data_IF_412085770906
#
_entry.id   IF_412085770906
#
_cell.length_a   1.000
_cell.length_b   1.000
_cell.length_c   1.000
_cell.angle_alpha   90.00
_cell.angle_beta   90.00
_cell.angle_gamma   90.00
#
_symmetry.space_group_name_H-M   'P 1'
#
loop_
_entity.id
_entity.type
_entity.pdbx_description
1 polymer ?
#
# COMPACT_ATOMS: atom_id res chain seq x y z
N UNK A 1 95.21 -68.28 -52.24
CA UNK A 1 94.59 -67.03 -52.52
C UNK A 1 93.88 -66.46 -53.14
N UNK A 2 93.46 -67.13 -54.15
CA UNK A 2 92.14 -67.20 -55.29
C UNK A 2 90.50 -67.36 -55.21
N UNK A 3 90.68 -68.33 -54.50
CA UNK A 3 89.08 -69.06 -53.81
C UNK A 3 88.39 -67.88 -52.76
N UNK A 4 89.24 -67.08 -51.90
CA UNK A 4 88.29 -66.49 -50.61
C UNK A 4 88.25 -65.20 -51.13
N UNK A 5 88.76 -64.53 -51.65
CA UNK A 5 88.45 -63.13 -52.32
C UNK A 5 87.14 -63.36 -53.37
N UNK A 6 87.25 -64.05 -54.44
CA UNK A 6 86.18 -64.79 -55.16
C UNK A 6 85.00 -64.82 -54.56
N UNK A 7 85.20 -66.01 -53.34
CA UNK A 7 83.81 -66.00 -52.63
C UNK A 7 83.01 -64.77 -52.06
N UNK A 8 84.12 -63.56 -51.43
CA UNK A 8 83.27 -62.29 -50.76
C UNK A 8 83.07 -61.89 -51.92
N UNK A 9 83.62 -61.46 -53.12
CA UNK A 9 82.98 -60.26 -54.01
C UNK A 9 81.55 -61.60 -54.91
N UNK A 10 81.24 -62.47 -54.57
CA UNK A 10 80.28 -63.17 -55.49
C UNK A 10 78.82 -63.18 -53.90
N UNK A 11 79.52 -63.16 -52.95
CA UNK A 11 78.87 -62.69 -51.56
C UNK A 11 77.87 -61.37 -51.29
N UNK A 12 78.99 -60.33 -51.65
CA UNK A 12 78.78 -59.28 -52.34
C UNK A 12 77.66 -58.63 -53.34
N UNK A 13 77.93 -59.28 -54.56
CA UNK A 13 77.49 -58.93 -55.66
C UNK A 13 76.16 -59.22 -55.16
N UNK A 14 75.85 -60.59 -54.53
CA UNK A 14 74.74 -61.32 -53.85
C UNK A 14 73.87 -60.50 -53.54
N UNK A 15 74.14 -60.35 -52.58
CA UNK A 15 74.03 -59.13 -51.13
C UNK A 15 73.42 -57.96 -51.78
N UNK A 16 73.86 -57.21 -52.92
CA UNK A 16 73.63 -56.52 -53.57
C UNK A 16 72.18 -56.76 -54.56
N UNK A 17 72.33 -57.59 -55.12
CA UNK A 17 70.83 -58.31 -55.87
C UNK A 17 69.60 -58.51 -55.20
N UNK A 18 70.08 -58.91 -53.93
CA UNK A 18 69.08 -59.55 -52.39
C UNK A 18 68.68 -57.84 -51.86
N UNK A 19 69.59 -56.89 -51.78
CA UNK A 19 69.05 -55.83 -51.78
C UNK A 19 68.02 -54.91 -52.07
N UNK A 20 67.87 -54.93 -53.90
CA UNK A 20 67.51 -54.87 -54.93
C UNK A 20 65.99 -55.22 -55.30
N UNK A 21 66.23 -56.49 -55.13
CA UNK A 21 64.77 -57.47 -55.26
C UNK A 21 64.98 -58.61 -54.45
N UNK A 22 64.91 -57.87 -53.12
CA UNK A 22 64.98 -58.85 -51.56
C UNK A 22 63.17 -59.23 -51.39
N UNK A 23 62.78 -59.99 -51.15
CA UNK A 23 61.42 -60.30 -51.01
C UNK A 23 60.74 -59.74 -49.85
N UNK A 24 59.92 -58.60 -50.00
CA UNK A 24 59.06 -58.05 -49.06
C UNK A 24 58.11 -58.71 -47.92
N UNK A 25 58.07 -59.93 -48.34
CA UNK A 25 56.42 -60.95 -47.49
C UNK A 25 57.23 -62.36 -47.20
N UNK A 26 56.30 -62.88 -46.96
CA UNK A 26 56.55 -64.64 -46.25
C UNK A 26 56.59 -65.30 -47.63
N UNK A 27 55.24 -64.91 -48.10
CA UNK A 27 55.02 -65.49 -49.60
C UNK A 27 55.77 -65.25 -50.62
N UNK A 28 56.33 -63.94 -51.08
CA UNK A 28 57.28 -63.60 -51.72
C UNK A 28 58.79 -64.49 -51.58
N UNK A 29 59.17 -64.79 -50.37
CA UNK A 29 60.08 -65.54 -49.96
C UNK A 29 60.03 -67.05 -50.27
N UNK A 30 58.78 -67.38 -50.17
CA UNK A 30 58.30 -69.07 -50.56
C UNK A 30 58.42 -69.37 -51.68
N UNK A 31 57.80 -68.34 -53.06
CA UNK A 31 58.03 -68.42 -54.35
C UNK A 31 59.47 -68.06 -54.51
N UNK A 32 60.36 -67.56 -53.78
CA UNK A 32 61.71 -67.66 -54.02
C UNK A 32 62.31 -68.91 -54.07
N UNK A 33 61.94 -69.91 -52.88
CA UNK A 33 62.32 -71.11 -52.41
C UNK A 33 61.95 -72.14 -53.49
N UNK A 34 60.79 -72.23 -53.68
CA UNK A 34 60.26 -73.06 -55.11
C UNK A 34 60.71 -72.51 -56.43
N UNK A 35 61.45 -71.62 -56.68
CA UNK A 35 61.80 -71.15 -58.22
C UNK A 35 63.38 -70.67 -58.02
N UNK A 36 64.33 -71.74 -57.25
CA UNK A 36 65.32 -71.24 -56.83
C UNK A 36 66.16 -71.74 -57.37
N UNK A 37 66.15 -72.20 -58.53
CA UNK A 37 67.52 -72.57 -60.07
C UNK A 37 66.71 -71.38 -60.45
N UNK A 38 65.57 -70.65 -61.30
CA UNK A 38 65.41 -69.80 -61.77
C UNK A 38 65.95 -68.06 -61.09
N UNK A 39 65.87 -68.20 -59.81
CA UNK A 39 66.37 -67.34 -58.95
C UNK A 39 68.25 -67.62 -59.60
N UNK A 40 68.40 -68.33 -59.21
CA UNK A 40 70.10 -68.45 -59.56
C UNK A 40 70.45 -68.25 -60.90
N UNK A 41 69.69 -68.81 -61.64
CA UNK A 41 70.17 -68.41 -63.16
C UNK A 41 69.71 -66.93 -63.34
N UNK A 42 68.82 -66.13 -62.81
CA UNK A 42 68.65 -64.76 -62.76
C UNK A 42 70.00 -63.63 -62.16
N UNK A 43 70.65 -64.41 -60.97
CA UNK A 43 71.27 -63.48 -60.03
C UNK A 43 72.41 -63.89 -60.77
N UNK A 44 72.84 -65.01 -61.73
CA UNK A 44 74.19 -65.16 -62.21
C UNK A 44 74.44 -64.75 -63.75
N UNK A 45 73.36 -64.52 -64.21
CA UNK A 45 72.94 -63.78 -65.55
C UNK A 45 73.37 -61.97 -65.18
N UNK A 46 72.74 -61.52 -63.77
CA UNK A 46 72.87 -60.31 -63.66
C UNK A 46 74.28 -60.02 -62.93
N UNK A 47 74.94 -60.89 -62.37
CA UNK A 47 76.53 -60.70 -61.99
C UNK A 47 76.69 -60.99 -63.45
N UNK A 48 77.06 -61.49 -64.52
CA UNK A 48 77.38 -61.09 -66.00
C UNK A 48 77.07 -60.44 -66.50
N UNK A 49 76.22 -59.87 -66.15
CA UNK A 49 75.81 -58.26 -66.93
C UNK A 49 76.68 -57.19 -66.49
N UNK A 50 76.69 -57.49 -64.83
CA UNK A 50 77.14 -56.39 -64.08
C UNK A 50 79.03 -56.07 -64.34
N UNK A 51 79.40 -57.56 -64.15
CA UNK A 51 80.91 -57.56 -64.03
C UNK A 51 81.64 -58.18 -65.70
N UNK A 52 81.03 -59.05 -66.09
CA UNK A 52 81.61 -59.09 -67.43
C UNK A 52 81.48 -61.05 -67.63
N UNK A 53 82.08 -60.89 -65.89
CA UNK A 53 82.41 -62.75 -65.55
C UNK A 53 80.92 -63.47 -65.58
N UNK A 54 81.63 -64.63 -65.77
CA UNK A 54 80.58 -66.23 -65.63
C UNK A 54 80.39 -66.15 -64.06
N UNK A 55 79.49 -66.22 -63.60
CA UNK A 55 79.73 -66.89 -62.10
C UNK A 55 78.87 -68.29 -61.91
N UNK A 56 79.77 -69.43 -61.21
CA UNK A 56 79.38 -70.55 -60.88
C UNK A 56 78.01 -70.94 -60.46
N UNK A 57 77.11 -71.20 -60.90
CA UNK A 57 75.69 -71.84 -60.76
C UNK A 57 75.76 -72.00 -59.10
N UNK A 58 76.87 -73.59 -58.82
CA UNK A 58 76.35 -74.01 -57.94
C UNK A 58 76.58 -73.32 -56.59
N UNK A 59 78.14 -72.56 -56.85
CA UNK A 59 78.40 -71.12 -55.60
C UNK A 59 77.17 -70.12 -55.25
N UNK A 60 76.49 -69.83 -56.61
CA UNK A 60 75.56 -68.71 -56.18
C UNK A 60 74.94 -69.40 -55.67
N UNK A 61 74.08 -70.29 -56.02
CA UNK A 61 73.15 -71.62 -55.46
C UNK A 61 73.25 -72.10 -53.57
N UNK A 62 74.31 -72.28 -53.55
CA UNK A 62 74.80 -72.37 -51.58
C UNK A 62 74.35 -70.81 -51.35
N UNK A 63 75.40 -70.01 -51.62
CA UNK A 63 75.26 -68.49 -51.39
C UNK A 63 73.40 -68.30 -50.66
N UNK A 64 72.74 -68.07 -52.15
CA UNK A 64 71.55 -67.90 -52.01
C UNK A 64 70.78 -69.09 -50.92
N UNK A 65 70.81 -70.27 -51.08
CA UNK A 65 70.22 -71.34 -50.49
C UNK A 65 70.95 -70.74 -48.98
N UNK A 66 71.98 -70.43 -48.62
CA UNK A 66 72.62 -70.07 -47.07
C UNK A 66 72.00 -68.67 -46.61
N UNK A 67 70.77 -68.43 -47.42
CA UNK A 67 70.80 -66.56 -47.11
C UNK A 67 69.34 -66.42 -46.88
N UNK A 68 68.41 -67.45 -47.55
CA UNK A 68 67.14 -68.10 -47.59
C UNK A 68 66.61 -67.80 -45.53
N UNK A 69 67.15 -68.09 -44.50
CA UNK A 69 66.62 -68.59 -43.38
C UNK A 69 66.99 -67.42 -42.86
N UNK A 70 67.88 -66.56 -43.33
CA UNK A 70 68.48 -64.93 -42.54
C UNK A 70 67.14 -64.17 -42.94
N UNK A 71 66.83 -63.98 -44.14
CA UNK A 71 65.36 -63.30 -45.18
C UNK A 71 64.11 -63.72 -43.98
N UNK A 72 64.25 -65.22 -44.05
CA UNK A 72 62.64 -65.56 -43.42
C UNK A 72 63.22 -64.91 -42.03
N UNK A 73 63.93 -65.37 -41.16
CA UNK A 73 64.23 -64.63 -39.71
C UNK A 73 63.72 -63.44 -39.50
N UNK A 74 64.42 -62.53 -40.55
CA UNK A 74 64.12 -60.95 -40.48
C UNK A 74 62.98 -61.27 -40.38
N UNK A 75 61.71 -61.11 -41.71
CA UNK A 75 60.48 -61.29 -41.79
C UNK A 75 59.41 -61.50 -41.09
N UNK A 76 59.40 -62.93 -40.19
CA UNK A 76 59.22 -63.55 -39.04
C UNK A 76 59.37 -62.34 -37.52
N UNK A 77 60.45 -62.09 -37.65
CA UNK A 77 60.85 -61.08 -36.31
C UNK A 77 59.93 -59.79 -36.59
N UNK A 78 59.78 -59.29 -37.73
CA UNK A 78 58.81 -57.66 -38.41
C UNK A 78 57.44 -58.30 -38.66
N UNK A 79 56.65 -59.44 -38.56
CA UNK A 79 55.42 -59.87 -38.68
C UNK A 79 55.50 -59.76 -37.14
N UNK A 80 55.81 -60.62 -35.83
CA UNK A 80 55.54 -59.92 -34.96
C UNK A 80 55.80 -59.20 -34.06
N UNK A 81 57.05 -58.10 -34.69
CA UNK A 81 56.81 -56.74 -34.25
C UNK A 81 55.73 -56.16 -34.43
N UNK A 82 54.67 -56.27 -35.72
CA UNK A 82 53.76 -55.75 -36.26
C UNK A 82 53.03 -56.06 -35.14
N UNK A 83 51.87 -57.68 -35.07
CA UNK A 83 51.28 -57.99 -34.28
C UNK A 83 51.49 -57.35 -32.97
N UNK A 84 52.38 -57.46 -31.88
CA UNK A 84 52.99 -56.87 -30.87
C UNK A 84 52.68 -55.45 -31.16
N UNK A 85 52.54 -54.61 -31.97
CA UNK A 85 52.48 -53.18 -31.59
C UNK A 85 50.92 -53.59 -31.68
N UNK A 86 50.31 -53.74 -32.61
CA UNK A 86 48.49 -53.77 -33.22
C UNK A 86 48.15 -54.34 -31.68
N UNK A 87 48.69 -55.16 -31.07
CA UNK A 87 47.52 -55.77 -29.86
C UNK A 87 48.14 -54.59 -28.68
N UNK A 88 49.32 -54.21 -28.32
CA UNK A 88 49.47 -53.17 -27.71
C UNK A 88 48.83 -51.52 -27.53
N UNK A 89 48.54 -51.12 -28.81
CA UNK A 89 47.45 -50.26 -29.63
C UNK A 89 46.34 -50.29 -29.14
N UNK A 90 45.54 -51.70 -29.33
CA UNK A 90 44.30 -52.23 -29.12
C UNK A 90 44.00 -52.29 -27.60
N UNK A 91 45.21 -52.73 -26.89
CA UNK A 91 44.80 -52.61 -25.38
C UNK A 91 44.78 -50.97 -24.85
N UNK A 92 45.77 -50.57 -25.09
CA UNK A 92 45.94 -48.81 -24.70
C UNK A 92 44.77 -48.29 -25.05
N UNK A 93 43.66 -48.45 -26.83
CA UNK A 93 42.72 -48.11 -26.75
C UNK A 93 41.37 -48.41 -26.15
N UNK A 94 41.29 -49.80 -25.47
CA UNK A 94 40.89 -50.43 -24.61
C UNK A 94 40.24 -49.73 -23.65
N UNK A 95 41.59 -49.15 -22.78
CA UNK A 95 41.91 -48.99 -21.36
C UNK A 95 41.56 -47.66 -21.05
N UNK A 96 42.07 -46.64 -22.38
CA UNK A 96 41.66 -45.25 -22.76
C UNK A 96 39.71 -45.16 -22.92
N UNK A 97 39.41 -46.14 -23.43
CA UNK A 97 37.60 -45.93 -23.86
C UNK A 97 37.13 -46.23 -22.36
N UNK A 98 37.37 -47.30 -21.48
CA UNK A 98 36.98 -47.93 -20.10
C UNK A 98 37.74 -46.75 -19.17
N UNK A 99 38.50 -45.88 -19.00
CA UNK A 99 38.97 -45.46 -18.54
C UNK A 99 37.85 -43.45 -18.83
N UNK A 100 37.38 -43.61 -20.03
CA UNK A 100 36.93 -42.69 -20.20
C UNK A 100 35.15 -43.13 -20.33
N UNK A 101 35.31 -43.97 -20.34
CA UNK A 101 33.48 -44.38 -19.56
C UNK A 101 33.14 -44.46 -18.14
N UNK A 102 34.12 -45.52 -17.59
CA UNK A 102 33.91 -44.48 -16.08
C UNK A 102 34.19 -43.18 -15.67
N UNK A 103 34.70 -42.24 -16.40
CA UNK A 103 34.94 -41.19 -15.70
C UNK A 103 33.62 -40.44 -16.02
N UNK A 104 32.68 -40.62 -17.17
CA UNK A 104 31.86 -40.53 -17.27
C UNK A 104 30.74 -41.07 -16.73
N UNK A 105 30.69 -42.17 -15.73
CA UNK A 105 29.84 -42.89 -15.30
C UNK A 105 29.77 -42.17 -13.83
N UNK A 106 30.78 -41.53 -13.48
CA UNK A 106 31.30 -40.91 -12.04
C UNK A 106 30.28 -39.08 -12.17
N UNK A 107 30.49 -38.98 -13.23
CA UNK A 107 30.33 -37.31 -13.60
C UNK A 107 28.67 -37.44 -13.90
N UNK A 108 28.36 -38.63 -14.13
CA UNK A 108 26.51 -38.59 -14.37
C UNK A 108 25.92 -38.97 -12.91
N UNK A 109 26.70 -39.72 -12.23
CA UNK A 109 26.15 -40.56 -10.57
C UNK A 109 26.15 -39.11 -9.68
N UNK A 110 27.27 -38.27 -10.06
CA UNK A 110 27.34 -36.72 -9.36
C UNK A 110 26.37 -35.92 -9.62
N UNK A 111 25.99 -35.75 -11.09
CA UNK A 111 24.73 -34.77 -11.28
C UNK A 111 23.84 -35.55 -10.51
N UNK A 112 23.72 -36.79 -10.60
CA UNK A 112 22.18 -37.65 -10.11
C UNK A 112 21.72 -37.23 -8.51
N UNK A 113 23.00 -37.40 -7.63
CA UNK A 113 23.35 -37.02 -6.34
C UNK A 113 22.93 -35.70 -6.22
N UNK A 114 23.56 -34.53 -6.87
CA UNK A 114 23.04 -33.20 -6.73
C UNK A 114 21.63 -32.59 -6.99
N UNK A 115 20.95 -33.49 -7.80
CA UNK A 115 19.66 -33.37 -7.99
C UNK A 115 18.55 -33.49 -7.28
N UNK A 116 19.23 -34.98 -7.11
CA UNK A 116 17.89 -35.65 -5.78
C UNK A 116 18.14 -34.63 -4.46
N UNK A 117 19.52 -34.13 -3.94
CA UNK A 117 20.14 -33.31 -3.03
C UNK A 117 18.63 -31.93 -3.77
N UNK A 118 18.62 -31.55 -4.69
CA UNK A 118 18.11 -30.12 -4.90
C UNK A 118 16.69 -30.58 -4.91
N UNK A 119 16.01 -31.93 -4.99
CA UNK A 119 15.27 -32.49 -5.08
C UNK A 119 14.06 -32.74 -3.49
N UNK A 120 15.19 -33.16 -2.86
CA UNK A 120 14.79 -33.31 -1.51
C UNK A 120 14.61 -31.50 -0.64
N UNK A 121 15.47 -30.83 -1.10
CA UNK A 121 15.66 -29.31 -0.51
C UNK A 121 14.22 -28.83 -0.82
N UNK A 122 13.34 -29.01 -2.16
CA UNK A 122 12.58 -28.29 -2.83
C UNK A 122 10.86 -28.60 -2.12
N UNK A 123 11.34 -30.53 -1.52
CA UNK A 123 10.19 -31.02 -0.57
C UNK A 123 10.38 -30.99 0.21
N UNK A 124 11.50 -30.51 1.15
CA UNK A 124 11.25 -29.76 2.78
C UNK A 124 10.88 -28.42 2.22
N UNK A 125 11.31 -27.42 1.55
CA UNK A 125 10.67 -26.18 1.98
C UNK A 125 8.78 -26.43 1.24
N UNK A 126 8.52 -27.43 0.59
CA UNK A 126 7.28 -27.30 0.43
C UNK A 126 6.39 -27.98 1.37
N UNK A 127 7.09 -28.65 2.08
CA UNK A 127 6.62 -29.29 3.45
C UNK A 127 6.35 -28.29 4.53
N UNK A 128 7.27 -27.35 4.76
CA UNK A 128 7.23 -26.46 5.77
C UNK A 128 6.26 -25.12 5.11
N UNK A 129 6.62 -25.14 3.92
CA UNK A 129 5.26 -24.18 3.24
C UNK A 129 3.87 -24.31 3.59
N UNK A 130 3.55 -26.18 3.65
CA UNK A 130 2.27 -26.39 3.89
C UNK A 130 2.15 -26.32 5.29
N UNK A 131 3.34 -26.29 6.38
CA UNK A 131 3.03 -26.37 7.90
C UNK A 131 2.69 -25.06 7.93
N UNK A 132 3.47 -23.94 7.62
CA UNK A 132 3.30 -22.55 7.67
C UNK A 132 2.08 -22.51 7.41
N UNK A 133 0.97 -22.93 6.17
CA UNK A 133 -0.30 -22.92 6.14
C UNK A 133 -0.69 -23.09 6.93
N UNK A 134 -0.65 -24.14 7.43
CA UNK A 134 -1.82 -24.96 8.41
C UNK A 134 -2.30 -24.24 9.71
N UNK A 135 -0.94 -23.59 10.00
CA UNK A 135 -0.70 -22.33 11.21
C UNK A 135 -1.40 -21.49 11.36
N UNK A 136 -1.39 -20.66 10.08
CA UNK A 136 -1.69 -19.29 10.01
C UNK A 136 -3.15 -19.27 9.20
N UNK A 137 -3.65 -20.01 8.57
CA UNK A 137 -4.86 -20.38 8.23
C UNK A 137 -5.74 -20.85 9.25
N UNK A 138 -5.94 -21.26 11.24
CA UNK A 138 -6.62 -20.90 11.64
C UNK A 138 -6.64 -19.24 12.08
N UNK A 139 -4.90 -19.08 12.71
CA UNK A 139 -5.15 -17.33 12.84
C UNK A 139 -6.00 -16.47 12.64
N UNK A 140 -6.44 -16.47 10.91
CA UNK A 140 -6.42 -15.61 10.18
C UNK A 140 -8.60 -16.04 10.39
N UNK A 141 -8.70 -17.44 10.33
CA UNK A 141 -10.02 -17.61 11.00
C UNK A 141 -10.44 -16.72 12.33
N UNK A 142 -9.67 -17.20 13.42
CA UNK A 142 -9.54 -16.84 14.78
C UNK A 142 -10.01 -15.11 14.45
N UNK A 143 -9.03 -14.16 13.92
CA UNK A 143 -8.98 -12.91 13.85
C UNK A 143 -10.27 -12.33 13.49
N UNK A 144 -10.66 -12.71 12.32
CA UNK A 144 -11.54 -12.67 11.49
C UNK A 144 -13.20 -12.92 12.64
N UNK A 145 -13.19 -13.78 13.27
CA UNK A 145 -14.19 -13.89 14.11
C UNK A 145 -14.69 -13.07 15.24
N UNK A 146 -13.41 -12.85 15.86
CA UNK A 146 -13.09 -11.72 16.94
C UNK A 146 -13.44 -10.30 16.44
N UNK A 147 -13.30 -10.10 14.76
CA UNK A 147 -13.71 -8.91 13.79
C UNK A 147 -15.07 -8.97 13.73
N UNK A 148 -15.48 -9.76 13.56
CA UNK A 148 -17.21 -10.24 13.65
C UNK A 148 -18.04 -9.85 14.80
N UNK A 149 -17.12 -10.47 16.18
CA UNK A 149 -17.46 -10.22 17.87
C UNK A 149 -18.24 -9.03 17.67
N UNK A 150 -16.69 -7.89 17.34
CA UNK A 150 -16.40 -6.48 17.54
C UNK A 150 -17.64 -6.03 16.73
N UNK A 151 -17.53 -6.27 15.81
CA UNK A 151 -18.94 -5.51 14.89
C UNK A 151 -20.06 -5.59 15.52
N UNK A 152 -20.66 -6.74 15.68
CA UNK A 152 -22.03 -6.85 16.31
C UNK A 152 -22.05 -6.15 17.41
N UNK A 153 -20.76 -5.92 18.55
CA UNK A 153 -21.06 -5.58 19.72
C UNK A 153 -21.48 -3.93 19.47
N UNK A 154 -20.74 -3.54 18.21
CA UNK A 154 -20.74 -2.01 18.02
C UNK A 154 -22.41 -1.86 17.65
N UNK A 155 -22.75 -2.60 16.77
CA UNK A 155 -24.34 -2.77 16.25
C UNK A 155 -25.37 -2.66 17.22
N UNK A 156 -25.04 -3.42 18.44
CA UNK A 156 -26.00 -3.90 19.47
C UNK A 156 -25.75 -2.16 20.11
N UNK A 157 -24.66 -1.61 20.58
CA UNK A 157 -24.61 -0.63 21.49
C UNK A 157 -25.14 0.77 20.51
N UNK A 158 -24.59 0.66 19.15
CA UNK A 158 -25.40 1.86 18.23
C UNK A 158 -26.99 1.67 18.39
N UNK A 159 -27.60 0.57 18.27
CA UNK A 159 -29.02 0.20 18.42
C UNK A 159 -29.66 0.67 19.88
N UNK A 160 -28.92 0.20 20.92
CA UNK A 160 -29.23 0.63 22.53
C UNK A 160 -29.36 2.05 22.56
N UNK A 161 -28.15 2.84 22.31
CA UNK A 161 -27.73 4.43 22.21
C UNK A 161 -29.19 5.00 20.78
N UNK A 162 -29.73 4.11 19.76
CA UNK A 162 -30.98 4.68 19.37
C UNK A 162 -32.12 4.92 19.57
N UNK A 163 -32.39 3.16 20.63
CA UNK A 163 -33.18 3.66 21.36
C UNK A 163 -33.48 4.70 22.64
N UNK A 164 -32.14 4.61 23.07
CA UNK A 164 -32.48 5.86 24.27
C UNK A 164 -32.70 7.25 23.83
N UNK A 165 -32.08 7.62 22.61
CA UNK A 165 -32.53 8.96 22.03
C UNK A 165 -34.14 9.01 21.46
N UNK A 166 -34.56 8.17 21.14
CA UNK A 166 -35.62 8.16 20.89
C UNK A 166 -36.74 7.56 22.41
N UNK A 167 -36.25 7.46 22.82
CA UNK A 167 -37.17 7.50 24.18
C UNK A 167 -37.03 8.26 25.04
N UNK A 168 -35.81 9.17 25.32
CA UNK A 168 -35.59 10.76 25.15
C UNK A 168 -36.59 11.99 24.74
N UNK A 169 -36.46 11.60 23.52
CA UNK A 169 -37.44 12.43 22.21
C UNK A 169 -38.87 11.92 23.00
N UNK A 170 -39.14 11.04 22.83
CA UNK A 170 -40.52 10.42 23.05
C UNK A 170 -41.00 10.86 24.43
N UNK A 171 -40.29 11.28 25.48
CA UNK A 171 -40.69 12.02 27.05
C UNK A 171 -40.73 13.32 26.71
N UNK A 172 -39.69 13.98 26.32
CA UNK A 172 -39.64 15.30 26.12
C UNK A 172 -40.71 15.98 25.05
N UNK A 173 -41.16 15.11 23.99
CA UNK A 173 -42.36 15.50 23.37
C UNK A 173 -43.66 15.20 24.50
N UNK A 174 -44.20 14.05 24.76
CA UNK A 174 -44.92 13.58 26.25
C UNK A 174 -45.02 15.12 27.16
N UNK A 175 -43.60 15.43 27.28
CA UNK A 175 -43.93 16.29 29.10
C UNK A 175 -44.03 17.57 27.93
N UNK A 176 -43.45 18.12 26.46
CA UNK A 176 -43.84 19.52 25.82
C UNK A 176 -45.68 19.59 25.53
N UNK A 177 -46.54 18.23 25.69
CA UNK A 177 -47.83 18.18 25.10
C UNK A 177 -48.58 18.23 26.22
N UNK A 178 -48.08 17.86 27.67
CA UNK A 178 -48.60 18.04 29.35
C UNK A 178 -48.57 19.36 29.45
N UNK A 179 -47.31 19.80 29.05
CA UNK A 179 -47.54 21.75 29.16
C UNK A 179 -48.30 22.23 28.46
N UNK A 180 -48.38 21.96 27.30
CA UNK A 180 -49.29 22.86 26.47
C UNK A 180 -51.14 22.24 26.88
N UNK A 181 -51.50 21.65 27.06
CA UNK A 181 -52.51 20.65 27.46
C UNK A 181 -52.76 21.92 29.03
N UNK A 182 -51.88 22.10 29.74
CA UNK A 182 -51.62 23.15 30.86
C UNK A 182 -52.12 24.06 30.60
N UNK A 183 -51.32 24.60 29.94
CA UNK A 183 -51.02 26.05 29.21
C UNK A 183 -53.08 26.29 28.90
N UNK A 184 -53.57 25.77 27.93
CA UNK A 184 -54.67 25.79 27.38
C UNK A 184 -56.15 25.72 28.34
N UNK A 185 -55.43 24.66 29.28
CA UNK A 185 -57.17 24.38 30.02
C UNK A 185 -56.92 26.01 31.31
N UNK A 186 -55.66 26.55 31.34
CA UNK A 186 -55.35 27.32 32.27
C UNK A 186 -56.13 29.05 31.47
N UNK A 187 -55.66 28.76 30.02
CA UNK A 187 -56.20 29.78 29.35
C UNK A 187 -58.15 29.44 29.39
N UNK A 188 -58.31 28.47 29.28
CA UNK A 188 -59.56 28.67 28.93
C UNK A 188 -60.50 28.96 30.09
N UNK A 189 -59.84 28.35 31.12
CA UNK A 189 -60.38 28.94 32.75
C UNK A 189 -60.98 30.33 32.80
N UNK A 190 -59.43 31.09 32.05
CA UNK A 190 -59.17 32.69 32.25
C UNK A 190 -60.36 32.94 31.68
N UNK A 191 -60.25 32.53 30.07
CA UNK A 191 -61.22 32.94 29.16
C UNK A 191 -62.76 32.90 30.09
N UNK A 192 -63.48 31.94 30.37
CA UNK A 192 -64.47 31.59 31.42
C UNK A 192 -64.88 32.64 32.06
N UNK A 193 -64.03 33.27 33.24
CA UNK A 193 -63.98 34.27 34.53
C UNK A 193 -63.71 34.99 33.82
N UNK A 194 -63.47 35.64 32.92
CA UNK A 194 -63.35 36.89 32.10
C UNK A 194 -64.37 37.59 31.40
N UNK A 195 -65.08 36.37 30.71
CA UNK A 195 -66.43 36.92 30.26
C UNK A 195 -67.32 37.50 30.60
N UNK A 196 -67.94 37.50 32.10
CA UNK A 196 -68.77 38.19 32.77
C UNK A 196 -68.25 39.65 32.65
N UNK A 197 -66.69 39.90 32.74
CA UNK A 197 -66.10 40.92 32.85
C UNK A 197 -66.01 42.11 31.73
N UNK A 198 -66.39 41.37 30.69
CA UNK A 198 -66.32 41.58 29.29
C UNK A 198 -67.47 43.26 29.10
N UNK A 199 -68.84 43.09 29.43
CA UNK A 199 -69.53 44.38 29.92
C UNK A 199 -69.06 45.32 30.61
N UNK A 200 -67.89 44.84 32.08
CA UNK A 200 -67.60 46.65 32.29
C UNK A 200 -66.51 47.01 31.58
N UNK A 201 -65.81 46.67 30.85
CA UNK A 201 -64.63 46.69 29.67
C UNK A 201 -65.35 46.81 28.60
N UNK A 202 -66.34 47.17 28.38
CA UNK A 202 -66.94 47.62 26.80
C UNK A 202 -66.61 46.46 25.96
N UNK A 203 -66.22 45.56 26.23
CA UNK A 203 -66.68 44.71 25.31
C UNK A 203 -64.61 44.10 25.24
N UNK A 204 -63.72 44.95 25.70
CA UNK A 204 -62.17 44.83 25.83
C UNK A 204 -61.55 43.62 26.17
N UNK A 205 -61.62 42.37 25.64
CA UNK A 205 -61.00 41.62 26.41
C UNK A 205 -59.41 41.39 27.03
N UNK A 206 -58.59 42.07 26.56
CA UNK A 206 -57.12 42.71 26.97
C UNK A 206 -57.59 43.23 28.17
N UNK A 207 -57.99 44.08 28.11
CA UNK A 207 -58.20 45.00 29.31
C UNK A 207 -58.96 44.24 30.79
N UNK A 208 -60.17 43.45 30.36
CA UNK A 208 -60.81 42.63 31.24
C UNK A 208 -59.87 40.99 31.41
N UNK A 209 -59.24 41.29 30.80
CA UNK A 209 -57.79 40.21 31.17
C UNK A 209 -56.92 40.57 31.82
N UNK A 210 -56.40 41.88 32.20
CA UNK A 210 -55.64 42.53 32.47
C UNK A 210 -56.23 42.66 34.01
N UNK A 211 -56.96 42.96 33.86
CA UNK A 211 -58.26 43.22 35.29
C UNK A 211 -58.46 41.74 36.23
N UNK A 212 -58.47 40.70 35.53
CA UNK A 212 -58.68 39.33 35.78
C UNK A 212 -57.30 39.10 36.79
N UNK A 213 -56.40 39.19 35.95
CA UNK A 213 -54.95 38.62 36.35
C UNK A 213 -54.47 39.59 37.65
N UNK A 214 -54.57 41.06 37.55
CA UNK A 214 -53.63 42.00 38.73
C UNK A 214 -54.85 41.87 40.10
N UNK A 215 -56.33 41.25 39.45
CA UNK A 215 -56.79 41.00 40.46
C UNK A 215 -56.51 39.49 41.32
N UNK A 216 -56.08 38.99 40.47
CA UNK A 216 -55.72 37.33 41.19
C UNK A 216 -54.79 37.73 42.06
N UNK A 217 -53.51 38.57 41.27
CA UNK A 217 -52.34 38.75 42.26
C UNK A 217 -52.79 39.18 43.64
N UNK A 218 -53.39 40.78 43.50
CA UNK A 218 -54.02 41.50 44.86
C UNK A 218 -54.44 40.28 45.61
N UNK A 219 -55.68 39.24 45.20
CA UNK A 219 -56.39 38.44 45.68
C UNK A 219 -55.36 37.49 46.50
N UNK A 220 -54.50 36.95 46.33
CA UNK A 220 -53.71 36.03 46.62
C UNK A 220 -52.75 36.52 47.71
N UNK A 221 -52.46 37.46 47.39
CA UNK A 221 -51.33 38.13 48.82
C UNK A 221 -52.16 38.30 49.62
N UNK A 222 -53.56 39.00 49.80
CA UNK A 222 -54.34 39.95 51.02
C UNK A 222 -55.24 38.64 51.41
N UNK A 223 -55.33 37.31 51.00
CA UNK A 223 -55.83 35.71 51.48
C UNK A 223 -57.73 36.52 50.94
N UNK A 224 -57.72 37.40 49.77
CA UNK A 224 -58.85 37.30 49.95
C UNK A 224 -59.34 36.85 48.33
N UNK A 225 -61.02 36.53 48.54
CA UNK A 225 -61.84 35.98 46.93
C UNK A 225 -61.28 36.93 46.45
N UNK A 226 -61.10 36.28 45.37
CA UNK A 226 -60.87 37.34 43.77
C UNK A 226 -62.00 38.03 43.56
N UNK A 227 -63.49 37.36 43.68
CA UNK A 227 -64.88 37.99 43.25
C UNK A 227 -65.20 39.42 44.11
N UNK A 228 -64.06 39.33 45.88
CA UNK A 228 -64.58 40.67 46.26
C UNK A 228 -63.81 41.77 45.77
N UNK A 229 -62.74 41.87 45.17
CA UNK A 229 -62.27 43.07 44.46
C UNK A 229 -62.78 43.71 43.16
N UNK A 230 -62.74 44.53 43.19
CA UNK A 230 -63.72 45.35 41.91
C UNK A 230 -62.56 46.96 42.21
N UNK A 231 -63.10 47.70 41.26
CA UNK A 231 -62.14 48.93 40.35
C UNK A 231 -61.86 49.84 41.63
N UNK A 232 -62.97 49.95 42.44
CA UNK A 232 -62.81 50.84 43.58
C UNK A 232 -62.20 50.23 44.87
N UNK A 233 -62.27 49.09 44.53
CA UNK A 233 -61.34 48.50 45.90
C UNK A 233 -60.25 48.94 46.65
N UNK A 234 -60.25 49.54 47.88
CA UNK A 234 -58.65 49.82 48.61
C UNK A 234 -57.84 48.96 48.67
N UNK A 235 -56.36 49.02 48.55
CA UNK A 235 -55.79 48.30 49.12
C UNK A 235 -54.91 49.17 50.54
N UNK A 236 -55.56 48.63 51.60
CA UNK A 236 -55.12 49.14 52.77
C UNK A 236 -53.67 48.53 53.59
N UNK A 237 -52.98 49.71 54.00
CA UNK A 237 -51.41 49.12 54.08
C UNK A 237 -51.35 48.42 55.71
N UNK A 238 -51.50 47.13 54.95
CA UNK A 238 -50.82 45.90 56.00
C UNK A 238 -49.48 45.72 56.26
N UNK A 239 -48.96 46.73 56.67
CA UNK A 239 -47.43 46.27 56.88
C UNK A 239 -46.21 46.28 56.20
N UNK A 240 -47.21 47.39 54.72
CA UNK A 240 -45.79 47.45 53.60
C UNK A 240 -45.23 46.17 52.90
N UNK A 241 -45.12 44.86 53.34
CA UNK A 241 -44.70 44.03 52.54
C UNK A 241 -45.41 43.06 51.50
N UNK A 242 -46.96 43.07 51.76
CA UNK A 242 -47.68 42.74 50.35
C UNK A 242 -47.98 43.39 49.56
N UNK A 243 -47.67 44.73 49.23
CA UNK A 243 -47.64 45.71 48.37
C UNK A 243 -46.39 45.43 47.23
N UNK A 244 -45.38 44.89 47.68
CA UNK A 244 -43.60 45.06 47.17
C UNK A 244 -44.21 43.69 46.11
N UNK A 245 -44.78 42.87 47.00
CA UNK A 245 -44.88 41.32 46.42
C UNK A 245 -45.91 41.24 45.13
N UNK A 246 -46.74 42.01 45.42
CA UNK A 246 -47.92 42.21 44.52
C UNK A 246 -47.54 42.74 43.22
N UNK A 247 -46.44 43.79 42.95
CA UNK A 247 -45.69 44.30 42.25
C UNK A 247 -44.75 43.45 41.45
N UNK A 248 -43.77 42.96 42.38
CA UNK A 248 -43.05 41.55 41.68
C UNK A 248 -44.07 41.00 40.81
N UNK A 249 -44.96 39.95 41.37
CA UNK A 249 -45.65 39.08 40.92
C UNK A 249 -46.94 39.49 39.72
N UNK A 250 -46.93 41.06 39.53
CA UNK A 250 -47.71 41.74 38.39
C UNK A 250 -46.47 42.05 37.33
N UNK A 251 -45.04 43.02 37.57
CA UNK A 251 -43.97 42.74 36.90
C UNK A 251 -43.66 41.06 36.05
N UNK A 252 -43.93 40.25 36.80
CA UNK A 252 -43.17 38.64 36.64
C UNK A 252 -44.88 38.43 35.44
N UNK A 253 -45.68 38.73 35.71
CA UNK A 253 -47.26 37.93 34.98
C UNK A 253 -46.99 38.87 33.98
N UNK A 254 -46.47 40.07 33.64
CA UNK A 254 -46.70 41.02 32.70
C UNK A 254 -45.57 40.69 31.90
N UNK A 255 -44.80 40.71 32.37
CA UNK A 255 -42.94 40.79 31.62
C UNK A 255 -43.33 42.25 31.60
N UNK A 256 -43.15 43.40 32.45
CA UNK A 256 -43.46 44.40 32.65
C UNK A 256 -41.75 44.91 33.21
N UNK A 257 -41.05 45.97 33.53
CA UNK A 257 -40.68 46.94 34.59
C UNK A 257 -41.16 47.80 35.05
N UNK A 258 -41.48 48.17 36.10
CA UNK A 258 -42.34 49.12 36.55
C UNK A 258 -41.49 50.14 37.62
N UNK A 259 -40.60 51.04 37.17
CA UNK A 259 -39.87 51.93 38.05
C UNK A 259 -40.21 52.08 39.40
N UNK A 260 -39.64 52.18 40.51
CA UNK A 260 -39.90 52.72 42.05
C UNK A 260 -40.32 53.93 41.86
N UNK A 261 -40.21 54.69 41.10
CA UNK A 261 -40.38 56.47 40.97
C UNK A 261 -41.79 56.37 40.49
N UNK A 262 -41.81 55.20 39.47
CA UNK A 262 -43.39 55.82 39.12
C UNK A 262 -44.48 55.32 39.84
N UNK A 263 -43.75 54.29 40.52
CA UNK A 263 -44.76 53.75 41.67
C UNK A 263 -45.18 54.51 43.13
N UNK A 264 -44.35 55.27 43.09
CA UNK A 264 -44.19 56.64 44.37
C UNK A 264 -44.82 57.59 43.83
N UNK A 265 -44.87 57.87 42.48
CA UNK A 265 -45.80 58.93 41.80
C UNK A 265 -47.14 58.68 42.20
N UNK A 266 -47.58 57.69 41.55
CA UNK A 266 -48.83 57.39 41.05
C UNK A 266 -49.90 56.71 41.84
N UNK A 267 -48.97 56.22 43.08
CA UNK A 267 -49.75 54.84 43.95
C UNK A 267 -49.60 55.91 45.10
N UNK A 268 -48.67 56.73 45.87
CA UNK A 268 -48.24 57.15 46.83
C UNK A 268 -46.84 56.29 47.17
N UNK A 269 -46.39 57.43 48.29
CA UNK A 269 -45.08 57.02 48.60
C UNK A 269 -45.05 55.24 49.01
N UNK A 270 -43.89 54.60 48.89
CA UNK A 270 -44.26 52.93 49.05
C UNK A 270 -44.64 52.49 50.38
N UNK A 271 -44.93 53.43 51.47
CA UNK A 271 -44.88 53.38 53.06
C UNK A 271 -45.58 53.86 53.98
N UNK A 272 -46.84 54.69 53.11
CA UNK A 272 -47.84 56.02 54.06
C UNK A 272 -49.00 55.52 53.67
N UNK A 273 -49.31 55.29 52.32
CA UNK A 273 -50.96 55.81 52.09
C UNK A 273 -51.10 54.28 51.78
N UNK A 274 -52.55 53.60 51.38
CA UNK A 274 -53.42 52.51 50.43
C UNK A 274 -53.29 53.31 49.19
N UNK A 275 -53.16 52.44 48.32
CA UNK A 275 -53.93 52.75 47.09
C UNK A 275 -54.89 52.30 46.48
N UNK A 276 -55.99 52.75 45.61
CA UNK A 276 -56.79 52.18 44.92
C UNK A 276 -56.09 50.93 43.53
N UNK A 277 -57.28 49.76 43.78
CA UNK A 277 -56.95 49.25 42.23
C UNK A 277 -56.66 49.73 41.36
N UNK A 278 -58.03 50.63 41.09
CA UNK A 278 -58.11 51.33 39.87
C UNK A 278 -56.45 51.53 39.74
N UNK A 279 -55.61 52.11 40.74
CA UNK A 279 -54.45 53.35 40.31
C UNK A 279 -53.41 52.31 39.27
N UNK A 280 -53.51 50.99 40.64
CA UNK A 280 -52.85 49.96 40.09
C UNK A 280 -52.77 49.34 38.09
N UNK A 281 -54.33 49.36 38.69
CA UNK A 281 -54.55 48.36 37.10
C UNK A 281 -53.99 49.67 35.82
N UNK A 282 -54.63 51.38 36.24
CA UNK A 282 -54.16 51.72 35.50
C UNK A 282 -52.67 52.57 34.87
N UNK A 283 -51.88 51.87 36.02
CA UNK A 283 -50.40 51.89 35.98
C UNK A 283 -49.81 50.92 35.06
N UNK A 284 -50.57 49.66 35.27
CA UNK A 284 -50.72 48.28 34.19
C UNK A 284 -50.67 48.60 32.72
N UNK A 285 -51.74 49.37 32.75
CA UNK A 285 -52.32 49.31 31.46
C UNK A 285 -51.48 50.48 30.62
N UNK A 286 -50.99 51.60 31.32
CA UNK A 286 -49.96 52.63 30.73
C UNK A 286 -48.77 51.73 30.17
N UNK A 287 -48.26 51.06 31.26
CA UNK A 287 -47.38 50.42 30.70
C UNK A 287 -46.74 49.17 29.95
N UNK A 288 -48.12 48.47 29.59
CA UNK A 288 -48.18 47.62 28.60
C UNK A 288 -48.57 48.08 27.05
N UNK A 289 -48.90 49.47 27.17
CA UNK A 289 -48.87 50.52 25.84
C UNK A 289 -50.02 49.99 24.78
N UNK A 290 -50.63 50.83 24.21
CA UNK A 290 -51.40 50.17 22.72
C UNK A 290 -51.22 49.30 22.41
N UNK A 291 -49.41 49.17 22.24
CA UNK A 291 -49.07 48.16 21.21
C UNK A 291 -49.07 46.34 21.79
N UNK A 292 -49.19 46.56 23.18
CA UNK A 292 -49.78 45.09 23.83
C UNK A 292 -51.39 44.91 22.90
N UNK A 293 -51.91 45.93 22.90
CA UNK A 293 -53.77 45.71 22.55
C UNK A 293 -53.83 45.88 21.07
N UNK A 294 -52.51 46.19 20.59
CA UNK A 294 -52.92 45.77 18.99
C UNK A 294 -52.41 44.85 17.69
N UNK A 295 -51.37 43.77 18.01
CA UNK A 295 -51.29 43.03 16.77
C UNK A 295 -51.94 41.50 17.20
N UNK A 296 -52.78 41.41 16.21
CA UNK A 296 -53.24 40.37 15.63
C UNK A 296 -52.02 39.47 14.21
N UNK A 297 -51.46 38.31 14.66
CA UNK A 297 -50.80 37.89 13.45
C UNK A 297 -49.23 38.26 12.88
N UNK A 298 -47.81 37.68 13.34
CA UNK A 298 -47.12 36.83 12.34
C UNK A 298 -45.78 37.06 12.72
N UNK A 299 -45.47 36.02 13.40
CA UNK A 299 -43.81 35.45 13.71
C UNK A 299 -43.81 34.36 12.71
N UNK A 300 -43.11 34.43 11.76
CA UNK A 300 -42.12 32.60 11.50
C UNK A 300 -40.89 33.43 11.56
N UNK A 301 -40.65 32.46 12.24
CA UNK A 301 -38.74 32.44 12.69
C UNK A 301 -38.01 31.91 11.31
N UNK A 302 -37.28 33.12 10.77
CA UNK A 302 -36.25 32.60 10.35
C UNK A 302 -35.17 31.54 10.40
N UNK A 303 -35.56 30.54 9.40
CA UNK A 303 -33.93 29.50 9.91
C UNK A 303 -32.57 30.31 9.71
N UNK A 304 -32.09 30.14 10.61
CA UNK A 304 -30.62 30.88 11.11
C UNK A 304 -29.80 29.11 10.56
N UNK A 305 -29.29 29.65 9.40
CA UNK A 305 -28.70 28.24 9.27
C UNK A 305 -27.38 27.93 9.95
N UNK A 306 -27.36 26.92 10.86
CA UNK A 306 -26.07 26.36 11.61
C UNK A 306 -24.82 26.72 11.59
N UNK A 307 -24.10 27.12 11.81
CA UNK A 307 -22.38 27.18 11.38
C UNK A 307 -21.75 26.00 10.44
N UNK A 308 -22.22 24.55 10.91
CA UNK A 308 -21.91 23.66 10.44
C UNK A 308 -22.28 22.93 9.48
N UNK A 309 -23.42 23.52 8.86
CA UNK A 309 -24.10 23.24 7.54
C UNK A 309 -23.34 24.20 6.53
N UNK A 310 -23.11 25.33 6.82
CA UNK A 310 -21.58 26.22 5.80
C UNK A 310 -20.78 25.16 5.64
N UNK A 311 -20.14 25.19 6.72
CA UNK A 311 -18.62 24.08 6.76
C UNK A 311 -18.85 23.15 5.94
N UNK A 312 -19.87 22.12 6.02
CA UNK A 312 -20.27 20.98 5.38
C UNK A 312 -20.00 21.31 3.62
N UNK A 313 -21.11 22.37 3.22
CA UNK A 313 -21.39 22.96 2.08
C UNK A 313 -19.91 23.52 1.32
N UNK A 314 -18.80 23.88 2.06
CA UNK A 314 -17.26 24.79 1.87
C UNK A 314 -17.00 23.30 1.63
N UNK A 315 -16.73 22.28 2.13
CA UNK A 315 -15.99 21.08 2.18
C UNK A 315 -16.27 20.24 0.84
N UNK A 316 -18.15 20.11 0.47
CA UNK A 316 -18.52 19.86 -1.06
C UNK A 316 -18.16 20.42 -2.00
N UNK A 317 -17.98 21.86 -1.66
CA UNK A 317 -17.20 22.43 -3.12
C UNK A 317 -15.76 22.05 -3.62
N UNK A 318 -14.56 22.50 -2.30
CA UNK A 318 -13.74 22.06 -2.05
C UNK A 318 -13.49 20.42 -2.93
N UNK A 319 -14.16 19.45 -2.25
CA UNK A 319 -14.24 18.02 -2.93
C UNK A 319 -14.41 18.18 -4.50
N UNK A 320 -15.65 18.61 -4.85
CA UNK A 320 -16.00 18.68 -6.44
C UNK A 320 -14.73 19.31 -7.16
N UNK A 321 -14.26 20.43 -6.82
CA UNK A 321 -13.49 21.30 -7.74
C UNK A 321 -11.91 20.39 -7.57
N UNK A 322 -11.47 19.50 -6.64
CA UNK A 322 -10.42 18.43 -6.69
C UNK A 322 -11.21 17.53 -7.39
N UNK A 323 -12.45 16.53 -7.62
CA UNK A 323 -12.15 15.67 -8.54
C UNK A 323 -12.34 15.96 -9.95
N UNK A 324 -12.88 17.33 -9.97
CA UNK A 324 -12.56 18.07 -11.61
C UNK A 324 -11.29 17.87 -11.85
N UNK A 325 -10.22 18.49 -11.09
CA UNK A 325 -9.36 18.36 -11.39
C UNK A 325 -7.99 17.20 -11.67
N UNK A 326 -8.69 16.00 -11.27
CA UNK A 326 -8.41 14.78 -10.94
C UNK A 326 -9.11 13.57 -12.42
N UNK A 327 -9.86 14.49 -13.17
CA UNK A 327 -10.41 13.70 -13.83
C UNK A 327 -11.63 12.78 -13.62
N UNK A 328 -11.51 13.11 -12.16
CA UNK A 328 -13.14 12.31 -11.73
C UNK A 328 -13.02 10.97 -10.99
N UNK A 329 -11.71 10.64 -10.71
CA UNK A 329 -11.10 9.77 -10.20
C UNK A 329 -10.90 9.52 -8.63
N UNK A 330 -12.07 8.91 -7.86
CA UNK A 330 -12.05 8.70 -6.73
C UNK A 330 -10.90 8.42 -5.42
N UNK A 331 -10.43 7.34 -6.01
CA UNK A 331 -9.13 6.91 -5.60
C UNK A 331 -7.75 7.41 -5.60
N UNK A 332 -7.66 8.49 -6.64
CA UNK A 332 -6.99 8.98 -7.07
C UNK A 332 -7.02 10.64 -6.12
N UNK A 333 -8.18 11.06 -5.74
CA UNK A 333 -8.80 11.78 -4.51
C UNK A 333 -8.22 11.13 -3.41
N UNK A 334 -9.08 10.43 -2.87
CA UNK A 334 -8.19 9.51 -1.63
C UNK A 334 -6.90 9.48 -1.42
N UNK A 335 -6.00 9.14 -2.25
CA UNK A 335 -4.55 9.17 -2.16
C UNK A 335 -4.41 10.33 -2.21
N UNK A 336 -4.71 11.71 -3.02
CA UNK A 336 -4.24 12.65 -2.42
C UNK A 336 -4.40 13.71 -1.40
N UNK A 337 -5.39 12.99 -0.53
CA UNK A 337 -6.13 13.79 0.68
C UNK A 337 -4.90 13.19 1.77
N UNK A 338 -4.33 12.07 1.81
CA UNK A 338 -2.85 10.90 2.16
C UNK A 338 -1.94 11.77 2.03
N UNK A 339 -1.47 12.15 0.69
CA UNK A 339 -0.55 12.48 0.26
C UNK A 339 -0.49 13.87 0.72
N UNK A 340 -1.50 14.72 0.83
CA UNK A 340 -1.54 15.94 1.17
C UNK A 340 -1.41 16.25 2.87
N UNK A 341 -2.03 14.78 3.57
CA UNK A 341 -1.48 15.42 5.35
C UNK A 341 -0.06 14.58 5.40
N UNK A 342 0.66 13.66 4.51
CA UNK A 342 1.98 13.21 4.59
C UNK A 342 2.95 14.49 4.29
N UNK A 343 3.03 15.14 3.06
CA UNK A 343 3.53 16.71 3.00
C UNK A 343 3.58 17.62 3.64
N UNK A 344 2.08 17.70 4.47
CA UNK A 344 2.10 18.72 5.69
C UNK A 344 3.04 18.27 7.39
N UNK A 345 2.71 16.88 7.71
CA UNK A 345 3.69 16.42 8.87
C UNK A 345 4.96 16.74 8.41
N UNK A 346 5.69 15.90 6.92
CA UNK A 346 7.06 15.89 6.76
C UNK A 346 7.61 17.42 6.58
N UNK A 347 6.64 18.28 6.03
CA UNK A 347 7.18 20.37 5.64
C UNK A 347 6.59 20.96 6.80
N UNK A 348 5.93 20.49 8.12
CA UNK A 348 5.55 21.49 8.84
C UNK A 348 4.79 22.41 7.93
N UNK A 349 3.76 22.10 7.33
CA UNK A 349 2.93 23.23 6.17
C UNK A 349 1.57 22.49 6.44
N UNK A 350 0.63 23.85 6.04
CA UNK A 350 -1.38 23.52 6.70
C UNK A 350 -1.70 22.62 4.92
N UNK A 351 -2.29 22.12 5.13
CA UNK A 351 -2.71 20.69 4.32
C UNK A 351 -3.59 21.75 3.32
N UNK A 352 -4.23 23.36 4.13
CA UNK A 352 -5.20 24.30 2.66
C UNK A 352 -3.94 24.72 2.09
N UNK A 353 -2.61 25.03 1.64
CA UNK A 353 -1.63 25.24 1.61
C UNK A 353 -1.08 24.25 0.40
N UNK A 354 -0.97 23.21 0.18
CA UNK A 354 -0.74 21.74 -0.51
C UNK A 354 -1.47 21.60 -1.77
N UNK A 355 -0.89 22.71 -2.86
CA UNK A 355 -2.15 22.33 -4.07
C UNK A 355 -1.50 21.28 -4.74
N UNK A 356 -1.93 21.12 -6.06
CA UNK A 356 -1.47 19.48 -6.77
C UNK A 356 -0.64 20.25 -8.13
N UNK A 357 -0.92 21.93 -8.19
CA UNK A 357 0.18 21.98 -9.10
C UNK A 357 1.13 23.06 -7.79
N UNK A 358 1.64 23.00 -6.66
CA UNK A 358 2.67 23.07 -6.02
C UNK A 358 4.10 22.54 -6.38
N UNK A 359 4.84 23.26 -6.34
CA UNK A 359 6.32 22.88 -6.51
C UNK A 359 6.83 22.32 -5.03
N UNK A 360 7.35 21.40 -4.95
CA UNK A 360 7.83 20.45 -3.35
C UNK A 360 8.93 21.40 -2.92
N UNK A 361 9.78 21.76 -3.41
CA UNK A 361 11.32 22.59 -3.20
C UNK A 361 10.46 23.98 -3.41
N UNK A 362 9.71 24.97 -4.37
CA UNK A 362 9.82 26.33 -4.44
C UNK A 362 8.71 26.75 -3.84
N UNK A 363 7.72 26.12 -3.28
CA UNK A 363 5.88 26.59 -3.15
C UNK A 363 6.16 25.85 -1.52
N UNK A 364 7.10 24.70 -1.14
CA UNK A 364 6.24 23.79 -0.27
C UNK A 364 7.68 23.96 0.45
N UNK A 365 8.77 24.48 0.27
CA UNK A 365 10.34 24.54 0.40
C UNK A 365 11.04 23.39 1.19
N UNK A 366 10.59 21.88 0.31
CA UNK A 366 11.12 21.09 0.47
C UNK A 366 12.80 21.34 -0.08
N UNK A 367 14.06 20.78 0.29
CA UNK A 367 15.01 20.19 0.32
C UNK A 367 15.38 19.03 -0.24
N UNK A 368 16.50 18.48 -0.50
CA UNK A 368 16.79 17.19 -1.23
C UNK A 368 16.52 16.25 0.21
N UNK A 369 16.97 16.69 1.06
CA UNK A 369 17.10 15.68 2.86
C UNK A 369 15.26 15.59 3.24
N UNK A 370 14.67 16.88 3.08
CA UNK A 370 12.70 17.00 3.59
C UNK A 370 12.63 16.21 2.34
N UNK A 371 12.35 16.22 0.94
CA UNK A 371 12.15 15.31 -0.22
C UNK A 371 12.18 13.70 0.22
N UNK A 372 13.71 13.60 0.93
CA UNK A 372 14.02 12.13 1.09
C UNK A 372 13.43 11.37 1.87
N UNK A 373 13.03 12.55 3.38
CA UNK A 373 12.44 12.18 4.22
C UNK A 373 10.81 11.49 3.57
N UNK A 374 10.37 12.61 3.00
CA UNK A 374 8.95 12.53 2.54
C UNK A 374 8.87 10.95 1.67
N UNK A 375 9.83 10.85 0.77
CA UNK A 375 9.91 9.30 -0.03
C UNK A 375 9.92 8.51 0.78
N UNK A 376 10.35 8.24 2.14
CA UNK A 376 10.87 7.24 2.73
C UNK A 376 9.64 7.15 3.55
N UNK A 377 8.76 7.69 3.58
CA UNK A 377 7.50 7.75 4.67
C UNK A 377 6.21 7.52 3.81
N UNK A 378 6.64 7.59 2.37
CA UNK A 378 5.58 7.53 1.25
C UNK A 378 5.68 5.90 1.01
N UNK A 379 6.93 5.24 0.81
CA UNK A 379 7.57 3.96 0.88
C UNK A 379 6.99 3.55 1.53
N UNK A 380 6.96 3.66 2.87
CA UNK A 380 6.36 2.65 4.50
C UNK A 380 4.94 3.04 5.01
N UNK A 381 4.28 4.04 4.63
CA UNK A 381 2.70 4.03 4.35
C UNK A 381 2.37 3.18 3.58
N UNK A 382 2.62 3.48 2.09
CA UNK A 382 1.90 2.99 0.80
C UNK A 382 2.11 1.49 0.90
N UNK A 383 3.32 1.02 1.41
CA UNK A 383 4.23 0.10 0.88
C UNK A 383 4.90 -0.32 -0.36
N UNK A 384 5.15 0.49 -1.12
CA UNK A 384 5.78 0.56 -2.75
C UNK A 384 7.39 0.85 -2.45
N UNK A 385 7.78 -0.06 -3.33
CA UNK A 385 9.17 0.26 -3.46
C UNK A 385 9.59 1.13 -4.51
N UNK A 386 10.30 2.54 -4.29
CA UNK A 386 11.21 3.25 -4.75
C UNK A 386 12.48 2.98 -5.40
N UNK A 387 12.56 3.12 -6.40
CA UNK A 387 13.70 2.44 -7.25
C UNK A 387 14.62 4.30 -7.71
N UNK A 388 16.11 4.15 -7.88
CA UNK A 388 17.16 5.15 -8.11
C UNK A 388 15.86 5.91 -9.48
N UNK A 389 15.93 5.20 -10.06
CA UNK A 389 15.14 5.67 -11.41
C UNK A 389 14.21 6.21 -11.10
N UNK A 390 13.20 5.79 -10.46
CA UNK A 390 11.79 6.81 -9.56
C UNK A 390 12.17 8.36 -9.53
N UNK A 391 13.71 7.81 -8.48
CA UNK A 391 13.91 9.43 -7.55
C UNK A 391 14.37 10.63 -8.96
N UNK A 392 14.89 9.80 -9.53
CA UNK A 392 15.39 11.12 -11.02
C UNK A 392 14.07 11.48 -11.60
N UNK A 393 13.20 10.86 -12.01
CA UNK A 393 12.24 11.63 -12.11
C UNK A 393 11.12 12.03 -11.50
N UNK A 394 11.35 11.94 -9.88
CA UNK A 394 10.70 12.95 -9.12
C UNK A 394 11.85 14.29 -8.77
N UNK A 395 12.83 14.51 -9.23
CA UNK A 395 13.90 15.40 -9.03
C UNK A 395 14.47 15.10 -7.79
N UNK A 396 14.37 14.45 -7.15
CA UNK A 396 15.57 13.70 -6.26
C UNK A 396 16.40 13.24 -6.25
N UNK A 397 17.79 13.70 -6.00
CA UNK A 397 19.02 13.33 -6.33
C UNK A 397 19.72 12.61 -4.57
N UNK A 398 19.66 11.28 -4.73
CA UNK A 398 20.21 10.86 -3.21
C UNK A 398 21.77 11.01 -3.17
N UNK A 399 21.64 11.97 -2.44
CA UNK A 399 23.55 11.66 -1.64
C UNK A 399 24.08 10.63 -0.87
N UNK A 400 23.27 9.40 -1.45
CA UNK A 400 23.99 8.06 -0.83
C UNK A 400 25.19 7.54 -1.66
N UNK A 401 26.02 8.71 -1.35
CA UNK A 401 27.40 8.31 -2.59
C UNK A 401 28.49 9.65 -2.19
N UNK A 402 28.98 9.42 -0.83
CA UNK A 402 30.34 9.65 -0.39
C UNK A 402 31.54 8.45 -1.60
N UNK A 403 31.59 8.44 -2.25
CA UNK A 403 32.57 8.50 -3.83
C UNK A 403 33.29 9.74 -3.67
N UNK A 404 33.89 9.93 -2.62
CA UNK A 404 35.05 10.84 -3.30
C UNK A 404 35.86 10.94 -4.73
N UNK A 405 35.25 11.19 -5.73
CA UNK A 405 35.80 11.35 -7.09
C UNK A 405 35.72 12.67 -7.58
N UNK A 406 36.87 13.50 -7.38
CA UNK A 406 37.13 15.16 -7.67
C UNK A 406 37.37 14.82 -9.04
N UNK A 407 36.38 14.94 -9.84
CA UNK A 407 36.29 15.41 -11.25
C UNK A 407 35.06 16.70 -11.58
N UNK A 408 36.40 17.78 -11.27
CA UNK A 408 35.63 19.34 -11.39
C UNK A 408 34.93 19.28 -13.41
N UNK A 409 33.45 19.09 -13.35
CA UNK A 409 33.12 18.72 -14.70
C UNK A 409 31.84 20.04 -14.81
N UNK A 410 32.05 21.09 -14.80
CA UNK A 410 31.04 22.36 -15.54
C UNK A 410 29.89 22.41 -14.97
N UNK A 411 30.05 23.60 -14.49
CA UNK A 411 29.39 24.51 -14.33
C UNK A 411 27.62 24.53 -14.93
N UNK A 412 26.72 23.17 -14.58
CA UNK A 412 25.24 23.69 -14.45
C UNK A 412 24.75 23.33 -13.45
N UNK A 413 24.30 24.66 -12.86
CA UNK A 413 23.66 24.58 -11.23
C UNK A 413 22.13 24.64 -11.83
N UNK A 414 21.79 23.44 -12.07
CA UNK A 414 20.74 22.67 -12.17
C UNK A 414 20.81 21.89 -10.97
N UNK A 415 20.22 22.59 -9.88
CA UNK A 415 19.38 22.35 -8.74
C UNK A 415 18.43 21.78 -9.02
N UNK A 416 18.21 20.22 -9.40
CA UNK A 416 17.34 19.53 -9.57
C UNK A 416 15.78 20.33 -8.91
N UNK A 417 15.03 20.79 -9.73
CA UNK A 417 13.82 20.93 -9.59
C UNK A 417 13.41 20.28 -8.94
N UNK A 418 12.63 20.01 -7.79
CA UNK A 418 12.00 18.66 -7.46
C UNK A 418 10.71 18.59 -8.55
N UNK A 419 9.89 17.57 -8.13
CA UNK A 419 8.28 17.39 -8.74
C UNK A 419 7.29 18.25 -8.16
N UNK A 420 6.35 18.11 -8.97
CA UNK A 420 4.82 19.18 -8.56
C UNK A 420 4.21 18.05 -7.64
N UNK A 421 3.56 18.53 -6.95
CA UNK A 421 2.38 17.40 -6.08
C UNK A 421 1.45 16.63 -6.87
N UNK A 422 1.08 16.91 -8.23
CA UNK A 422 0.52 16.34 -9.00
C UNK A 422 1.56 15.18 -9.48
N UNK A 423 2.66 15.47 -10.11
CA UNK A 423 3.14 14.47 -10.56
C UNK A 423 3.97 13.31 -9.64
N UNK A 424 3.94 13.77 -8.56
CA UNK A 424 4.14 12.96 -7.12
C UNK A 424 2.96 11.62 -7.03
N UNK A 425 1.99 12.67 -7.42
CA UNK A 425 0.55 11.72 -6.66
C UNK A 425 0.56 10.80 -7.92
N UNK A 426 0.85 11.45 -9.10
CA UNK A 426 0.32 10.24 -10.42
C UNK A 426 1.50 8.92 -10.19
N UNK A 427 2.78 9.18 -10.00
CA UNK A 427 3.77 8.51 -9.81
C UNK A 427 3.56 7.49 -8.60
N UNK A 428 3.03 7.90 -7.77
CA UNK A 428 2.27 7.09 -6.02
C UNK A 428 0.94 5.56 -6.51
N UNK A 429 -0.27 7.00 -7.48
CA UNK A 429 -1.14 5.99 -8.07
C UNK A 429 -1.20 5.10 -9.01
N UNK A 430 0.27 5.03 -9.71
CA UNK A 430 0.83 4.21 -10.77
C UNK A 430 1.55 3.10 -10.23
N UNK A 431 1.70 3.01 -8.89
CA UNK A 431 2.19 2.47 -7.95
C UNK A 431 1.45 1.19 -7.06
N UNK A 432 0.62 2.16 -6.83
CA UNK A 432 -0.54 1.41 -5.50
C UNK A 432 -1.39 0.82 -6.28
N UNK A 433 -1.54 0.98 -7.76
CA UNK A 433 -2.40 0.05 -8.46
C UNK A 433 -2.08 -1.02 -9.48
N UNK A 434 -0.61 -0.89 -9.42
CA UNK A 434 0.31 -1.86 -10.29
C UNK A 434 0.07 -3.41 -9.15
#
# INVERSE_FOLDING_TARGET
>A
MSSDYELQVLKVAIQHYFNKFSPASLAELQQLEENCDLTVWKVATWIYQESGHPADFSRVRDIIQARIPNIKSRLLAEQKRKEEAEARRRLEQQRQAEAKAEAQRILEQKQREEAEKAHRLLEQKRQEELEAQRILEPKRKEKAEAQRLLEEKRLQEEERQRLLIKQRQEEEEAEARRILEEKQRKEAEIKVRVAPLLDQFQGNEKKATVFFKVRQIVAKYLDLDDEDINTSFEIEDNEGLDTVYIFEDVEEEFELEIPDEEVDQKLGRYWQLGFSFDNLLNLVYEQLGDEYFQYEEAEKPGVVLDEKQQQEAEFRAKKISLLEQLEGNQKKFDLFLELQQIIGEEGGIEQEDIQLNAHLSHDLGFDDEGASRLIVTIEELFKVEVFSDDLKQLGIYWARGWTFSSEPSDNNDHQGELCLVRELLDWLYSRVEA
#
